data_IF_819000666466
#
_entry.id   IF_819000666466
#
_cell.length_a   1.000
_cell.length_b   1.000
_cell.length_c   1.000
_cell.angle_alpha   90.00
_cell.angle_beta   90.00
_cell.angle_gamma   90.00
#
_symmetry.space_group_name_H-M   'P 1'
#
loop_
_entity.id
_entity.type
_entity.pdbx_description
1 polymer ?
#
# COMPACT_ATOMS: atom_id res chain seq x y z
N UNK A 1 -1.44 8.22 30.44
CA UNK A 1 -1.19 7.69 28.99
C UNK A 1 -0.94 6.35 29.03
N UNK A 2 -1.69 5.59 28.12
CA UNK A 2 -1.92 4.30 28.14
C UNK A 2 -1.44 3.88 26.85
N UNK A 3 -0.91 2.50 26.76
CA UNK A 3 -0.06 1.73 26.17
C UNK A 3 -0.49 1.92 24.98
N UNK A 4 -1.76 1.91 24.15
CA UNK A 4 -2.60 1.94 22.83
C UNK A 4 -2.18 3.53 22.34
N UNK A 5 -1.77 4.37 23.75
CA UNK A 5 -1.50 5.65 22.71
C UNK A 5 -0.37 5.85 22.19
N UNK A 6 0.84 5.20 23.30
CA UNK A 6 2.39 5.17 22.85
C UNK A 6 2.45 4.58 21.60
N UNK A 7 1.79 3.21 21.08
CA UNK A 7 1.59 2.78 20.04
C UNK A 7 0.95 3.56 18.49
N UNK A 8 0.07 4.34 19.23
CA UNK A 8 -0.11 5.59 18.14
C UNK A 8 0.73 6.48 17.42
N UNK A 9 1.80 6.99 18.63
CA UNK A 9 2.47 7.98 18.30
C UNK A 9 3.29 7.42 17.91
N UNK A 10 3.83 6.18 18.15
CA UNK A 10 5.21 4.86 17.03
C UNK A 10 4.49 4.68 15.94
N UNK A 11 3.63 4.71 15.81
CA UNK A 11 3.49 4.52 14.13
C UNK A 11 2.83 5.82 13.53
N UNK A 12 2.76 6.59 13.79
CA UNK A 12 2.69 8.32 13.67
C UNK A 12 3.94 8.15 12.46
N UNK A 13 5.27 8.02 13.35
CA UNK A 13 6.68 8.52 13.45
C UNK A 13 6.81 7.74 12.46
N UNK A 14 6.59 6.55 12.59
CA UNK A 14 6.93 5.58 11.73
C UNK A 14 6.81 5.36 10.19
N UNK A 15 5.28 5.95 9.59
CA UNK A 15 4.55 6.10 8.88
C UNK A 15 5.23 7.85 8.17
N UNK A 16 5.86 8.30 8.86
CA UNK A 16 6.23 10.01 8.41
C UNK A 16 7.35 9.68 7.92
N UNK A 17 8.33 9.04 8.24
CA UNK A 17 9.77 8.89 8.18
C UNK A 17 9.84 7.47 7.32
N UNK A 18 9.30 6.42 6.93
CA UNK A 18 9.30 5.32 5.91
C UNK A 18 7.94 4.42 5.64
N UNK A 19 7.38 5.62 5.26
CA UNK A 19 5.98 5.63 4.55
C UNK A 19 6.31 5.84 3.09
N UNK A 20 5.98 4.93 2.22
CA UNK A 20 5.92 5.29 0.42
C UNK A 20 4.45 6.21 0.94
N UNK A 21 4.76 6.93 -0.43
CA UNK A 21 3.34 7.92 -0.51
C UNK A 21 2.25 7.38 -1.46
N UNK A 22 1.45 7.26 -1.30
CA UNK A 22 0.44 6.94 -2.32
C UNK A 22 -0.52 7.91 -2.41
N UNK A 23 -1.14 8.61 -3.56
CA UNK A 23 -2.36 9.21 -3.77
C UNK A 23 -3.49 8.63 -4.31
N UNK A 24 -4.71 8.60 -3.54
CA UNK A 24 -6.09 7.49 -3.97
C UNK A 24 -6.97 9.39 -4.83
N UNK A 25 -7.45 8.32 -5.64
CA UNK A 25 -8.73 8.97 -5.43
C UNK A 25 -9.89 9.41 -4.95
N UNK A 26 -10.38 10.90 -4.80
CA UNK A 26 -11.54 10.92 -3.81
C UNK A 26 -10.62 11.57 -2.43
N UNK A 27 -9.12 11.39 -2.32
CA UNK A 27 -8.43 12.23 -1.35
C UNK A 27 -8.12 13.10 -1.48
N UNK A 28 -7.63 14.05 -0.96
CA UNK A 28 -6.67 15.77 -0.64
C UNK A 28 -5.58 15.14 -0.21
N UNK A 29 -5.93 14.73 1.02
CA UNK A 29 -4.49 14.31 1.56
C UNK A 29 -3.46 12.91 1.12
N UNK A 30 -2.44 12.80 0.90
CA UNK A 30 -1.61 11.50 0.31
C UNK A 30 -2.04 10.70 1.66
N UNK A 31 -2.02 9.71 1.05
CA UNK A 31 -1.55 8.17 2.27
C UNK A 31 -0.37 7.85 1.96
N UNK A 32 0.07 7.77 3.22
CA UNK A 32 1.52 7.00 4.19
C UNK A 32 1.44 5.60 4.12
N UNK A 33 2.05 4.83 3.50
CA UNK A 33 1.82 3.19 3.46
C UNK A 33 3.22 2.72 3.26
N UNK A 34 3.36 1.43 2.85
CA UNK A 34 3.94 0.39 2.49
C UNK A 34 3.82 -0.14 0.92
N UNK A 35 4.44 0.09 0.17
CA UNK A 35 4.35 -0.49 -1.11
C UNK A 35 5.56 -1.73 -1.37
N UNK A 36 4.56 -2.36 -1.84
CA UNK A 36 5.52 -3.99 -2.24
C UNK A 36 4.91 -4.35 -3.40
N UNK A 37 5.93 -4.88 -4.40
CA UNK A 37 6.24 -5.04 -5.91
C UNK A 37 6.76 -6.04 -5.72
N UNK A 38 5.68 -7.29 -5.96
CA UNK A 38 6.95 -8.94 -5.69
C UNK A 38 6.89 -9.41 -7.23
N UNK A 39 6.96 -8.49 -8.16
CA UNK A 39 6.88 -8.90 -9.69
C UNK A 39 8.22 -9.48 -10.14
N UNK A 40 9.18 -8.91 -9.38
CA UNK A 40 10.48 -9.23 -9.83
C UNK A 40 10.74 -10.59 -9.79
N UNK A 41 10.65 -11.96 -10.63
CA UNK A 41 10.95 -13.12 -10.27
C UNK A 41 12.73 -12.96 -10.37
N UNK A 42 13.41 -13.83 -9.68
CA UNK A 42 14.49 -14.13 -10.11
C UNK A 42 14.88 -14.58 -11.64
N UNK A 43 15.77 -14.10 -12.56
CA UNK A 43 15.96 -14.35 -13.45
C UNK A 43 17.08 -16.04 -13.45
N UNK A 44 16.73 -16.87 -12.73
CA UNK A 44 17.48 -17.81 -13.12
C UNK A 44 16.27 -19.00 -12.18
N UNK A 45 15.94 -20.04 -12.91
CA UNK A 45 15.40 -21.07 -13.14
C UNK A 45 13.82 -20.69 -13.24
N UNK A 46 13.34 -21.09 -14.27
CA UNK A 46 11.41 -20.53 -14.30
C UNK A 46 10.23 -21.57 -13.83
N UNK A 47 10.86 -20.91 -12.27
CA UNK A 47 9.63 -21.38 -11.49
C UNK A 47 8.39 -20.07 -11.77
N UNK A 48 7.46 -20.55 -12.34
CA UNK A 48 6.35 -19.52 -12.57
C UNK A 48 5.44 -19.32 -10.96
N UNK A 49 6.01 -18.70 -10.60
CA UNK A 49 5.61 -18.51 -8.90
C UNK A 49 4.61 -17.43 -9.67
N UNK A 50 3.32 -17.73 -9.27
CA UNK A 50 2.49 -16.78 -9.82
C UNK A 50 2.33 -15.38 -9.57
N UNK A 51 2.41 -14.44 -10.41
CA UNK A 51 2.60 -13.04 -10.34
C UNK A 51 1.81 -12.43 -9.45
N UNK A 52 2.62 -12.23 -8.05
CA UNK A 52 2.14 -11.91 -7.19
C UNK A 52 1.59 -10.34 -7.15
N UNK A 53 -0.09 -9.90 -6.45
CA UNK A 53 -0.57 -8.77 -7.12
C UNK A 53 0.65 -7.54 -5.83
N UNK A 54 0.62 -6.39 -6.68
CA UNK A 54 1.20 -5.17 -5.77
C UNK A 54 0.41 -4.93 -4.78
N UNK A 55 1.11 -4.80 -3.23
CA UNK A 55 -0.03 -4.24 -2.08
C UNK A 55 0.69 -2.89 -1.67
N UNK A 56 -0.31 -2.31 -1.10
CA UNK A 56 -0.35 -1.17 -0.86
C UNK A 56 -0.72 -1.19 0.90
N UNK A 57 -0.17 -1.76 1.61
CA UNK A 57 -0.64 -1.41 3.42
C UNK A 57 -0.63 -0.09 3.65
N UNK A 58 -1.63 0.28 4.23
CA UNK A 58 -2.06 1.19 5.14
C UNK A 58 -2.64 1.56 6.56
N UNK A 59 -2.76 2.67 7.38
CA UNK A 59 -3.63 2.18 8.19
C UNK A 59 -4.80 2.28 8.12
N UNK A 60 -5.57 0.99 8.94
CA UNK A 60 -7.33 0.98 8.90
C UNK A 60 -7.76 2.57 8.96
N UNK A 61 -7.60 3.34 9.70
CA UNK A 61 -7.61 4.94 10.12
C UNK A 61 -8.06 5.63 8.28
N UNK A 62 -6.79 5.45 7.75
CA UNK A 62 -6.82 5.39 6.16
C UNK A 62 -7.37 4.77 5.12
N UNK A 63 -8.20 3.73 5.61
CA UNK A 63 -8.52 2.20 4.81
C UNK A 63 -10.26 3.17 4.25
N UNK A 64 -10.76 4.43 5.43
CA UNK A 64 -12.36 4.27 5.23
C UNK A 64 -12.53 5.33 4.26
N UNK A 65 -13.80 4.79 3.43
CA UNK A 65 -14.27 5.03 2.19
C UNK A 65 -13.58 4.11 1.01
N UNK A 66 -12.64 3.81 1.31
CA UNK A 66 -12.04 3.23 0.11
C UNK A 66 -13.15 1.99 -0.73
N UNK A 67 -13.18 2.20 -1.95
CA UNK A 67 -13.96 1.37 -2.66
C UNK A 67 -13.08 1.23 -4.14
N UNK A 68 -13.50 -0.40 -4.29
CA UNK A 68 -12.73 -1.01 -5.72
C UNK A 68 -12.87 -0.11 -6.97
N UNK A 69 -11.83 -0.37 -7.68
CA UNK A 69 -11.61 0.81 -9.17
C UNK A 69 -11.44 2.05 -8.73
N UNK A 70 -10.84 2.43 -7.25
CA UNK A 70 -10.50 3.64 -7.44
C UNK A 70 -8.43 3.87 -7.98
N UNK A 71 -8.81 4.66 -8.29
CA UNK A 71 -7.03 4.83 -8.92
C UNK A 71 -6.56 5.11 -7.65
N UNK A 72 -5.02 4.83 -7.79
CA UNK A 72 -4.16 5.17 -6.72
C UNK A 72 -3.04 5.03 -7.39
N UNK A 73 -2.14 5.85 -6.96
CA UNK A 73 -1.02 6.29 -7.87
C UNK A 73 -0.23 6.79 -6.60
N UNK A 74 1.55 5.59 -6.92
CA UNK A 74 2.25 5.38 -5.89
C UNK A 74 3.50 6.32 -6.62
N UNK A 75 3.57 7.52 -5.11
CA UNK A 75 4.63 8.41 -5.90
C UNK A 75 6.04 8.09 -5.67
N UNK A 76 6.50 6.66 -6.30
CA UNK A 76 8.08 5.70 -6.21
C UNK A 76 8.82 6.38 -7.59
N UNK A 77 9.61 6.00 -7.81
CA UNK A 77 10.26 5.14 -9.40
C UNK A 77 9.84 4.90 -10.18
N UNK A 78 9.50 4.40 -11.12
CA UNK A 78 8.77 3.62 -12.27
C UNK A 78 9.64 2.27 -11.77
N UNK A 79 11.06 2.15 -11.78
CA UNK A 79 12.07 1.30 -11.31
C UNK A 79 11.81 0.17 -10.27
N UNK A 80 11.26 1.40 -9.22
CA UNK A 80 10.88 1.09 -7.89
C UNK A 80 9.35 0.20 -7.94
N UNK A 81 8.48 0.59 -9.15
CA UNK A 81 7.33 -0.02 -9.44
C UNK A 81 6.43 1.37 -8.37
N UNK A 82 6.87 2.66 -8.90
CA UNK A 82 5.84 3.36 -8.82
C UNK A 82 4.53 3.77 -10.15
N UNK A 83 3.32 4.33 -9.99
CA UNK A 83 2.97 4.88 -10.70
C UNK A 83 1.13 4.50 -10.73
N UNK A 84 0.27 4.57 -11.65
CA UNK A 84 -0.46 4.10 -11.58
C UNK A 84 -1.41 3.10 -11.24
N UNK A 85 -2.32 2.77 -10.83
CA UNK A 85 -2.84 1.51 -9.81
C UNK A 85 -4.46 1.41 -9.65
N UNK A 86 -5.07 0.57 -10.03
CA UNK A 86 -6.85 0.36 -10.13
C UNK A 86 -6.46 -0.02 -8.57
N UNK A 87 -7.39 -0.19 -7.33
CA UNK A 87 -7.51 -0.56 -5.97
C UNK A 87 -8.42 -2.28 -6.43
N UNK A 88 -7.81 -3.27 -6.42
CA UNK A 88 -8.99 -4.43 -6.82
C UNK A 88 -10.01 -4.72 -5.40
N UNK A 89 -9.03 -4.80 -4.37
CA UNK A 89 -9.74 -5.28 -2.84
C UNK A 89 -9.11 -4.28 -1.84
N UNK A 90 -9.60 -4.63 -0.33
CA UNK A 90 -9.15 -4.24 0.87
C UNK A 90 -9.02 -5.81 2.02
N UNK A 91 -7.78 -5.85 2.06
CA UNK A 91 -7.57 -7.15 3.17
C UNK A 91 -7.41 -6.60 4.64
N UNK A 92 -8.35 -6.34 5.62
CA UNK A 92 -7.79 -6.30 6.90
C UNK A 92 -7.38 -7.23 7.56
N UNK A 93 -5.68 -6.58 7.86
CA UNK A 93 -4.82 -8.25 8.59
C UNK A 93 -4.84 -8.06 9.87
N UNK A 94 -5.86 -7.66 10.75
CA UNK A 94 -6.49 -7.18 12.00
C UNK A 94 -5.51 -6.84 13.26
N UNK A 95 -4.64 -6.34 12.44
CA UNK A 95 -3.14 -5.31 13.64
C UNK A 95 -3.63 -4.28 13.15
N UNK A 96 -4.66 -3.83 12.65
CA UNK A 96 -4.15 -2.27 11.93
C UNK A 96 -4.24 -1.92 11.37
N UNK A 97 -3.79 -2.56 10.15
CA UNK A 97 -3.67 -2.47 9.25
C UNK A 97 -4.58 -2.88 8.35
N UNK A 98 -4.29 -2.36 6.97
CA UNK A 98 -5.15 -2.70 5.70
C UNK A 98 -4.19 -3.01 4.66
N UNK A 99 -4.27 -4.02 3.80
CA UNK A 99 -3.39 -4.53 2.76
C UNK A 99 -4.53 -3.86 1.27
N UNK A 100 -4.17 -3.11 0.22
CA UNK A 100 -4.60 -2.84 -0.51
C UNK A 100 -3.99 -3.37 -1.83
N UNK A 101 -5.07 -4.40 -2.60
CA UNK A 101 -4.59 -5.07 -3.00
C UNK A 101 -4.48 -3.73 -4.66
N UNK A 102 -3.49 -4.22 -5.26
CA UNK A 102 -3.30 -3.34 -6.78
C UNK A 102 -3.42 -3.93 -7.99
N UNK A 103 -3.67 -3.65 -9.22
CA UNK A 103 -3.01 -3.60 -10.45
C UNK A 103 -2.69 -2.75 -11.12
N UNK A 104 -1.68 -2.82 -11.59
CA UNK A 104 -1.24 -1.67 -12.43
C UNK A 104 -2.28 -1.94 -13.45
N UNK A 105 -2.20 -0.30 -13.75
CA UNK A 105 -2.71 0.73 -15.12
C UNK A 105 -2.63 0.32 -16.14
N UNK A 106 -2.91 0.05 -17.58
CA UNK A 106 -2.05 -0.40 -18.70
C UNK A 106 -1.75 0.95 -19.07
#
# INVERSE_FOLDING_TARGET
MGIRNLVADIDSVIFDVLGDTGRIEGRAEPVLGMFSAPWKQPQIGRLNTGLREPHFVVRVADSDGLEKGLLVTIELPELDGGGDYDLLQLEPSGDGLVSLILRKRP
#
